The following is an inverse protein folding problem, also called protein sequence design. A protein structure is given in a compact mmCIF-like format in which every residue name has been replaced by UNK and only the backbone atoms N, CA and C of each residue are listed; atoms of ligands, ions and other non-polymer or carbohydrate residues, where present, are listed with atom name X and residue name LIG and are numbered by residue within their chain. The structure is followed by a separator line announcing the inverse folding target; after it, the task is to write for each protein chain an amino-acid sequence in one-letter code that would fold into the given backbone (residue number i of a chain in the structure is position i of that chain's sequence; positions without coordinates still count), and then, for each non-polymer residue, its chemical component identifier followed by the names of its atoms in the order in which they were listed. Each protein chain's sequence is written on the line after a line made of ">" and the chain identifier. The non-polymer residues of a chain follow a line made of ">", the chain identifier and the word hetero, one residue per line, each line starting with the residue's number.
data_IF_075802419146
#
_entry.id   IF_075802419146
#
_cell.length_a   1.000
_cell.length_b   1.000
_cell.length_c   1.000
_cell.angle_alpha   90.00
_cell.angle_beta   90.00
_cell.angle_gamma   90.00
#
_symmetry.space_group_name_H-M   'P 1'
#
loop_
_entity.id
_entity.type
_entity.pdbx_description
1 polymer ?
#
# COMPACT_ATOMS: atom_id res chain seq x y z
N UNK A 1 26.22 -10.51 71.33
CA UNK A 1 25.17 -10.26 71.39
C UNK A 1 24.94 -10.63 69.85
N UNK A 2 23.84 -12.25 69.76
CA UNK A 2 22.38 -12.58 69.63
C UNK A 2 22.23 -12.40 68.51
N UNK A 3 22.29 -13.75 67.62
CA UNK A 3 22.03 -13.86 65.62
C UNK A 3 20.24 -13.60 65.95
N UNK A 4 20.05 -12.99 65.23
CA UNK A 4 18.58 -13.49 64.39
C UNK A 4 18.37 -13.57 63.02
N UNK A 5 18.47 -15.04 62.42
CA UNK A 5 18.80 -15.56 60.67
C UNK A 5 16.81 -15.51 60.67
N UNK A 6 16.18 -15.10 60.04
CA UNK A 6 14.93 -15.54 59.87
C UNK A 6 14.84 -16.23 59.15
N UNK A 7 14.05 -17.97 58.85
CA UNK A 7 14.01 -18.89 58.26
C UNK A 7 13.35 -18.83 56.96
N UNK A 8 13.78 -19.12 55.74
CA UNK A 8 13.59 -19.93 54.75
C UNK A 8 12.27 -20.64 54.67
N UNK A 9 11.10 -20.34 54.26
CA UNK A 9 10.05 -21.49 54.34
C UNK A 9 9.72 -21.80 52.98
N UNK A 10 9.88 -22.49 51.86
CA UNK A 10 10.05 -23.19 50.78
C UNK A 10 8.48 -24.48 50.73
N UNK A 11 7.58 -24.52 49.73
CA UNK A 11 6.78 -25.10 48.81
C UNK A 11 5.39 -25.07 49.27
N UNK A 12 4.87 -25.42 48.34
CA UNK A 12 4.46 -26.30 47.53
C UNK A 12 3.28 -25.93 46.23
N UNK A 13 3.99 -26.29 45.28
CA UNK A 13 2.76 -25.77 43.98
C UNK A 13 1.78 -27.19 44.03
N UNK A 14 0.13 -27.17 43.95
CA UNK A 14 -0.29 -28.31 43.65
C UNK A 14 -0.23 -28.68 41.94
N UNK A 15 0.21 -29.97 42.01
CA UNK A 15 0.11 -31.12 41.07
C UNK A 15 -1.36 -30.90 40.45
N UNK A 16 -1.24 -31.09 38.40
CA UNK A 16 -2.47 -31.48 38.02
C UNK A 16 -3.54 -32.07 38.79
N UNK A 17 -4.57 -31.58 38.12
CA UNK A 17 -5.57 -32.90 37.09
C UNK A 17 -5.83 -32.73 35.80
N UNK A 18 -5.34 -33.39 34.91
CA UNK A 18 -5.97 -33.70 33.94
C UNK A 18 -7.06 -34.02 33.46
N UNK A 19 -8.24 -33.47 33.20
CA UNK A 19 -9.27 -33.80 32.63
C UNK A 19 -9.54 -34.17 31.44
N UNK A 20 -9.53 -35.53 31.03
CA UNK A 20 -9.81 -36.06 29.22
C UNK A 20 -11.09 -35.52 29.12
N UNK A 21 -11.37 -34.15 27.45
CA UNK A 21 -12.79 -34.43 27.16
C UNK A 21 -12.25 -34.36 25.56
N UNK A 22 -13.26 -35.28 25.02
CA UNK A 22 -12.86 -35.81 23.97
C UNK A 22 -13.21 -34.59 23.18
N UNK A 23 -12.25 -35.00 21.64
CA UNK A 23 -13.50 -33.55 20.84
C UNK A 23 -14.24 -34.31 20.39
N UNK A 24 -15.57 -33.76 20.27
CA UNK A 24 -16.62 -34.15 20.15
C UNK A 24 -16.84 -33.54 18.22
N UNK A 25 -16.09 -34.58 17.32
CA UNK A 25 -15.60 -33.91 15.93
C UNK A 25 -17.26 -34.05 15.25
N UNK A 26 -18.12 -32.88 14.94
CA UNK A 26 -19.26 -32.71 14.31
C UNK A 26 -18.84 -32.78 12.60
N UNK A 27 -19.25 -33.98 12.16
CA UNK A 27 -18.69 -33.83 10.91
C UNK A 27 -20.47 -33.31 10.35
N UNK A 28 -19.85 -32.15 9.60
CA UNK A 28 -21.37 -31.61 8.34
C UNK A 28 -20.87 -32.20 7.55
N UNK A 29 -21.64 -32.90 7.12
CA UNK A 29 -21.85 -33.19 5.32
C UNK A 29 -22.71 -31.99 5.13
N UNK A 30 -21.97 -31.59 4.42
CA UNK A 30 -23.03 -30.24 3.31
C UNK A 30 -22.96 -31.01 2.28
N UNK A 31 -23.74 -31.99 1.96
CA UNK A 31 -24.46 -32.63 0.80
C UNK A 31 -24.41 -31.40 -0.27
N UNK A 32 -23.61 -31.64 -1.50
CA UNK A 32 -23.49 -30.94 -2.67
C UNK A 32 -24.83 -30.87 -3.43
N UNK A 33 -26.13 -30.27 -3.36
CA UNK A 33 -26.74 -30.22 -4.75
C UNK A 33 -26.34 -29.57 -5.86
N UNK A 34 -25.73 -30.29 -6.75
CA UNK A 34 -25.65 -30.13 -8.11
C UNK A 34 -26.41 -30.39 -8.79
N UNK A 35 -27.01 -28.69 -9.28
CA UNK A 35 -28.49 -28.83 -9.34
C UNK A 35 -27.89 -28.09 -11.11
N UNK A 36 -27.85 -28.77 -12.16
CA UNK A 36 -27.64 -28.85 -13.56
C UNK A 36 -28.19 -27.24 -13.87
N UNK A 37 -27.40 -26.08 -13.88
CA UNK A 37 -27.55 -24.77 -14.35
C UNK A 37 -28.17 -25.35 -16.16
N UNK A 38 -29.25 -24.33 -16.48
CA UNK A 38 -29.55 -24.65 -18.32
C UNK A 38 -28.58 -23.64 -18.69
N UNK A 39 -28.16 -24.59 -19.58
CA UNK A 39 -27.23 -23.94 -20.87
C UNK A 39 -27.40 -22.52 -21.17
N UNK A 40 -26.56 -21.71 -20.56
CA UNK A 40 -26.84 -20.63 -21.47
C UNK A 40 -25.99 -20.63 -22.83
N UNK A 41 -27.36 -19.73 -23.93
CA UNK A 41 -26.76 -19.73 -25.41
C UNK A 41 -25.41 -18.96 -25.43
N UNK A 42 -24.33 -20.18 -26.03
CA UNK A 42 -22.81 -19.07 -26.20
C UNK A 42 -23.74 -18.31 -27.58
N UNK A 43 -22.99 -16.36 -26.97
CA UNK A 43 -23.09 -15.54 -27.93
C UNK A 43 -21.60 -15.75 -28.65
N UNK A 44 -22.05 -15.98 -29.80
CA UNK A 44 -21.12 -15.77 -31.13
C UNK A 44 -19.78 -15.13 -30.62
N UNK A 45 -18.68 -15.15 -30.83
CA UNK A 45 -17.45 -14.39 -30.50
C UNK A 45 -17.60 -13.58 -32.19
N UNK A 46 -17.53 -12.09 -31.97
CA UNK A 46 -17.25 -11.47 -33.10
C UNK A 46 -16.36 -10.45 -32.20
N UNK A 47 -14.93 -10.99 -32.66
CA UNK A 47 -13.80 -10.17 -32.91
C UNK A 47 -12.70 -10.91 -32.57
N UNK A 48 -11.49 -11.01 -33.79
CA UNK A 48 -10.17 -12.14 -33.45
C UNK A 48 -9.37 -11.15 -32.90
N UNK A 49 -8.37 -11.85 -31.94
CA UNK A 49 -7.39 -11.37 -31.65
C UNK A 49 -6.92 -10.84 -32.40
N UNK A 50 -5.66 -9.93 -32.18
CA UNK A 50 -4.98 -9.13 -33.10
C UNK A 50 -3.97 -8.97 -31.98
N UNK A 51 -2.43 -9.01 -32.34
CA UNK A 51 -1.21 -8.97 -30.98
C UNK A 51 -1.00 -7.04 -30.99
N UNK A 52 -0.84 -6.22 -30.01
CA UNK A 52 -0.42 -5.18 -30.21
C UNK A 52 0.86 -4.39 -30.67
N UNK A 53 0.82 -4.52 -31.79
CA UNK A 53 1.48 -3.40 -32.52
C UNK A 53 0.78 -2.80 -33.44
N UNK A 54 0.94 -1.78 -34.26
CA UNK A 54 0.49 -0.56 -34.63
C UNK A 54 -0.67 -0.30 -34.51
N UNK A 55 -0.96 1.28 -33.75
CA UNK A 55 -2.06 1.52 -33.93
C UNK A 55 -2.62 1.99 -35.70
N UNK A 56 -3.62 1.77 -35.69
CA UNK A 56 -4.23 1.93 -36.85
C UNK A 56 -4.93 2.65 -36.74
N UNK A 57 -5.31 4.00 -37.40
CA UNK A 57 -6.49 5.03 -36.92
C UNK A 57 -7.60 4.74 -38.35
N UNK A 58 -8.57 4.24 -38.04
CA UNK A 58 -9.45 4.19 -39.45
C UNK A 58 -10.02 5.38 -39.57
N UNK A 59 -10.30 6.51 -39.79
CA UNK A 59 -11.37 7.54 -40.33
C UNK A 59 -12.49 7.11 -41.28
N UNK A 60 -13.77 6.57 -39.96
CA UNK A 60 -15.06 6.11 -41.17
C UNK A 60 -15.46 7.57 -42.27
N UNK A 61 -15.60 7.65 -43.35
CA UNK A 61 -16.42 8.86 -44.08
C UNK A 61 -17.85 9.00 -43.82
N UNK A 62 -18.15 10.07 -43.39
CA UNK A 62 -19.67 10.39 -43.42
C UNK A 62 -19.92 10.96 -44.57
N UNK A 63 -21.17 10.81 -45.47
CA UNK A 63 -21.24 11.29 -46.66
C UNK A 63 -22.35 12.32 -46.20
N UNK A 64 -22.33 13.04 -46.85
CA UNK A 64 -23.54 14.14 -46.16
C UNK A 64 -23.13 15.28 -47.19
N UNK A 65 -24.04 15.93 -48.24
CA UNK A 65 -24.03 16.70 -48.85
C UNK A 65 -24.16 18.20 -48.53
N UNK A 66 -23.33 19.16 -49.02
CA UNK A 66 -23.54 20.86 -48.58
C UNK A 66 -24.58 21.36 -49.34
N UNK A 67 -25.29 22.26 -48.36
CA UNK A 67 -25.75 23.75 -48.84
C UNK A 67 -26.33 24.38 -47.70
N UNK A 68 -25.24 25.73 -47.20
CA UNK A 68 -25.98 26.44 -46.37
C UNK A 68 -25.22 27.55 -45.18
N UNK A 69 -24.34 27.86 -45.28
CA UNK A 69 -23.35 28.45 -44.35
C UNK A 69 -23.88 28.58 -42.80
N UNK A 70 -22.47 28.50 -42.07
CA UNK A 70 -23.61 28.58 -40.54
C UNK A 70 -21.81 27.87 -40.00
N UNK A 71 -20.92 28.48 -39.19
CA UNK A 71 -19.52 27.89 -38.28
C UNK A 71 -20.50 27.11 -36.77
N UNK A 72 -20.38 25.61 -37.15
CA UNK A 72 -19.90 25.27 -35.68
C UNK A 72 -19.24 24.26 -35.72
N UNK A 73 -18.30 24.74 -34.98
CA UNK A 73 -16.81 24.07 -34.19
C UNK A 73 -17.18 22.57 -33.62
N UNK A 74 -17.13 21.85 -35.25
CA UNK A 74 -17.51 20.20 -34.99
C UNK A 74 -16.12 19.54 -34.02
N UNK A 75 -16.55 19.58 -32.60
CA UNK A 75 -16.11 18.77 -31.68
C UNK A 75 -15.83 17.74 -31.60
N UNK A 76 -14.84 17.72 -32.80
CA UNK A 76 -13.98 16.22 -32.40
C UNK A 76 -14.31 15.29 -30.97
N UNK A 77 -14.90 14.49 -30.84
CA UNK A 77 -15.68 13.46 -29.89
C UNK A 77 -14.00 13.10 -28.93
N UNK A 78 -13.62 13.91 -28.42
CA UNK A 78 -12.06 13.83 -27.28
C UNK A 78 -11.87 12.28 -26.71
N UNK A 79 -11.28 11.68 -27.04
CA UNK A 79 -10.76 10.27 -26.61
C UNK A 79 -10.77 10.56 -25.51
N UNK A 80 -11.60 10.04 -24.72
CA UNK A 80 -11.64 10.10 -22.76
C UNK A 80 -10.71 10.49 -22.28
N UNK A 81 -10.01 11.94 -22.23
CA UNK A 81 -9.04 12.51 -21.89
C UNK A 81 -8.91 12.10 -20.42
N UNK A 82 -7.62 11.26 -19.79
CA UNK A 82 -7.37 10.74 -18.72
C UNK A 82 -7.54 12.22 -18.31
N UNK A 83 -8.65 12.82 -17.40
CA UNK A 83 -8.45 14.26 -16.56
C UNK A 83 -7.56 13.69 -14.95
N UNK A 84 -6.99 13.14 -14.93
CA UNK A 84 -5.93 12.44 -13.94
C UNK A 84 -4.18 12.66 -14.30
N UNK A 85 -3.66 13.87 -14.67
CA UNK A 85 -2.41 13.84 -14.60
C UNK A 85 -1.04 12.31 -14.44
N UNK A 86 -1.00 11.44 -14.95
CA UNK A 86 -0.09 11.01 -14.56
C UNK A 86 1.22 11.00 -13.77
N UNK A 87 1.32 12.19 -13.52
CA UNK A 87 2.35 12.69 -12.40
C UNK A 87 1.95 12.84 -11.03
N UNK A 88 2.81 12.51 -10.29
CA UNK A 88 2.43 12.80 -8.67
C UNK A 88 2.44 14.32 -8.67
N UNK A 89 1.88 15.37 -8.04
CA UNK A 89 2.55 16.02 -7.19
C UNK A 89 3.73 16.26 -6.11
N UNK A 90 4.07 17.68 -6.01
CA UNK A 90 5.30 17.42 -4.86
C UNK A 90 4.00 17.59 -3.83
N UNK A 91 4.94 16.27 -2.32
CA UNK A 91 4.04 15.42 -1.90
C UNK A 91 4.24 16.77 -0.43
N UNK A 92 3.82 16.08 0.51
CA UNK A 92 3.38 17.31 2.03
C UNK A 92 4.79 17.13 2.80
N UNK A 93 5.62 16.47 2.49
CA UNK A 93 7.32 15.87 3.11
C UNK A 93 7.98 17.03 2.23
N UNK A 94 8.97 17.64 3.49
CA UNK A 94 10.20 18.36 3.04
C UNK A 94 10.87 17.33 2.07
N UNK A 95 10.87 17.75 1.15
CA UNK A 95 11.97 16.98 -0.13
C UNK A 95 13.72 17.30 -0.23
N UNK A 96 13.68 17.90 0.49
CA UNK A 96 15.16 18.37 0.73
C UNK A 96 16.02 17.73 1.19
N UNK A 97 17.05 16.71 0.49
CA UNK A 97 17.68 16.04 1.07
C UNK A 97 16.96 14.32 0.71
N UNK A 98 16.06 14.39 0.23
CA UNK A 98 15.67 13.22 0.12
C UNK A 98 15.90 12.08 -1.07
N UNK A 99 15.64 11.25 -1.18
CA UNK A 99 16.66 10.72 -2.49
C UNK A 99 15.42 10.13 -3.50
N UNK A 100 15.28 10.00 -4.99
CA UNK A 100 14.83 9.48 -6.15
C UNK A 100 13.43 8.89 -5.72
N UNK A 101 14.13 7.83 -4.95
CA UNK A 101 12.50 7.41 -4.53
C UNK A 101 11.91 7.45 -3.28
N UNK A 102 12.49 7.83 -2.02
CA UNK A 102 12.20 8.21 -1.31
C UNK A 102 10.82 9.28 -1.56
N UNK A 103 11.75 10.47 -2.37
CA UNK A 103 10.36 11.21 -2.93
C UNK A 103 9.35 10.85 -3.88
N UNK A 104 9.29 9.30 -3.96
CA UNK A 104 8.57 8.96 -5.28
C UNK A 104 7.45 8.00 -3.78
N UNK A 105 7.74 7.70 -3.37
CA UNK A 105 6.87 7.10 -1.98
C UNK A 105 6.27 7.99 -1.36
N UNK A 106 7.03 9.28 -0.95
CA UNK A 106 6.26 10.09 -0.03
C UNK A 106 5.18 10.73 -1.02
N UNK A 107 5.45 11.32 -2.24
CA UNK A 107 4.42 11.77 -3.58
C UNK A 107 3.28 10.74 -3.78
N UNK A 108 3.61 9.70 -3.95
CA UNK A 108 2.32 8.67 -3.96
C UNK A 108 1.33 8.34 -2.75
N UNK A 109 2.16 8.14 -1.52
CA UNK A 109 1.63 8.25 -0.61
C UNK A 109 0.62 9.95 -0.02
N UNK A 110 1.05 10.58 -0.21
CA UNK A 110 0.24 12.13 0.10
C UNK A 110 -0.44 12.47 -1.14
N UNK A 111 -0.21 12.19 -2.82
CA UNK A 111 -1.55 11.43 -3.27
C UNK A 111 -2.78 10.57 -3.03
N UNK A 112 -2.31 9.32 -2.34
CA UNK A 112 -3.02 8.70 -2.18
C UNK A 112 -3.89 8.43 -0.76
N UNK A 113 -3.36 8.95 0.28
CA UNK A 113 -3.67 9.31 1.05
C UNK A 113 -4.07 10.70 1.98
N UNK A 114 -4.95 11.48 1.51
CA UNK A 114 -5.43 13.10 1.62
C UNK A 114 -5.43 12.86 3.16
N UNK A 115 -5.81 11.93 4.19
CA UNK A 115 -5.77 12.55 5.20
C UNK A 115 -4.49 12.32 6.52
N UNK A 116 -3.51 11.90 5.62
CA UNK A 116 -2.36 12.11 5.99
C UNK A 116 -2.05 13.49 5.97
N UNK A 117 -1.52 14.40 6.90
CA UNK A 117 -0.89 15.98 6.94
C UNK A 117 0.08 16.11 7.58
N UNK A 118 0.84 15.41 7.87
CA UNK A 118 2.29 15.14 8.29
C UNK A 118 3.28 13.96 7.79
N UNK A 119 4.52 14.12 7.17
CA UNK A 119 5.35 13.58 6.46
C UNK A 119 6.36 13.75 7.07
N UNK A 120 7.29 13.32 7.95
CA UNK A 120 8.81 13.47 8.63
C UNK A 120 9.91 12.64 7.66
N UNK A 121 10.96 13.43 7.25
CA UNK A 121 12.13 13.52 6.20
C UNK A 121 13.65 13.31 6.73
N UNK A 122 14.25 14.30 6.17
CA UNK A 122 15.45 14.29 6.58
C UNK A 122 15.72 15.21 7.64
N UNK A 123 16.42 14.21 9.02
CA UNK A 123 17.32 14.82 10.28
C UNK A 123 17.75 13.89 10.69
N UNK A 124 18.77 14.67 11.44
CA UNK A 124 19.63 14.23 12.16
C UNK A 124 19.64 13.09 13.26
N UNK A 125 19.91 11.75 12.83
CA UNK A 125 19.13 10.90 13.97
C UNK A 125 20.97 9.82 14.00
N UNK A 126 20.95 9.00 15.05
CA UNK A 126 21.13 8.04 15.37
C UNK A 126 21.69 6.97 13.71
N UNK A 127 20.77 6.35 13.28
CA UNK A 127 21.09 5.55 11.80
C UNK A 127 20.50 6.23 11.10
N UNK A 128 21.73 5.61 9.92
CA UNK A 128 21.84 6.47 8.56
C UNK A 128 20.88 7.14 7.83
N UNK A 129 19.53 6.40 7.70
CA UNK A 129 18.18 6.31 6.76
C UNK A 129 17.87 7.46 7.28
N UNK A 130 17.35 8.04 7.76
CA UNK A 130 16.37 9.80 7.87
C UNK A 130 17.86 10.87 7.58
N UNK A 131 18.98 10.69 7.94
CA UNK A 131 20.33 11.53 7.75
C UNK A 131 20.97 11.79 6.36
N UNK A 132 20.48 10.53 5.49
CA UNK A 132 20.91 9.85 3.84
C UNK A 132 19.80 10.75 2.93
N UNK A 133 18.67 10.57 3.38
CA UNK A 133 17.05 10.58 2.87
C UNK A 133 16.33 9.66 2.27
N UNK A 134 17.14 8.20 2.80
CA UNK A 134 16.63 7.23 2.70
C UNK A 134 15.12 6.76 3.16
N UNK A 135 14.70 7.56 4.70
CA UNK A 135 13.45 7.08 4.90
C UNK A 135 12.68 8.32 5.51
N UNK A 136 11.23 8.30 5.78
CA UNK A 136 9.95 8.95 5.64
C UNK A 136 9.54 8.37 6.84
N UNK A 137 8.56 9.06 8.13
CA UNK A 137 7.85 8.94 8.98
C UNK A 137 6.51 9.72 8.62
N UNK A 138 5.64 8.46 8.06
CA UNK A 138 4.49 8.91 7.79
C UNK A 138 3.39 9.45 9.11
N UNK A 139 3.22 10.51 9.90
CA UNK A 139 2.36 10.66 10.81
C UNK A 139 1.18 10.25 10.80
N UNK A 140 0.01 9.59 11.43
CA UNK A 140 -0.86 9.03 11.79
C UNK A 140 -1.47 9.49 12.28
N UNK A 141 -2.84 10.36 12.27
CA UNK A 141 -3.53 10.75 12.80
C UNK A 141 -4.47 10.03 13.90
N UNK A 142 -4.70 10.06 15.41
CA UNK A 142 -5.52 9.93 16.27
C UNK A 142 -5.50 7.82 16.08
N UNK A 143 -3.23 7.77 16.34
CA UNK A 143 -2.96 6.73 15.78
C UNK A 143 -3.48 5.84 16.95
N UNK A 144 -3.89 6.13 18.06
CA UNK A 144 -4.44 5.02 19.23
C UNK A 144 -6.19 4.26 19.07
N UNK A 145 -6.49 4.85 17.77
CA UNK A 145 -8.11 4.77 17.58
C UNK A 145 -8.08 3.41 16.76
N UNK A 146 -9.17 3.27 16.53
CA UNK A 146 -9.55 1.42 15.32
C UNK A 146 -9.23 2.11 14.09
N UNK A 147 -9.62 3.23 13.64
CA UNK A 147 -9.93 3.91 12.35
C UNK A 147 -7.71 4.48 11.96
N UNK A 148 -7.55 4.92 13.25
CA UNK A 148 -5.71 5.38 12.78
C UNK A 148 -4.95 3.99 12.64
N UNK A 149 -4.86 3.24 13.33
CA UNK A 149 -4.09 1.89 13.23
C UNK A 149 -5.06 1.06 11.84
N UNK A 150 -6.36 1.16 11.52
CA UNK A 150 -6.35 1.04 10.13
C UNK A 150 -6.18 1.53 9.40
N UNK A 151 -5.49 2.56 9.43
CA UNK A 151 -4.94 3.65 8.31
C UNK A 151 -3.60 3.23 8.30
N UNK A 152 -3.18 3.22 9.39
CA UNK A 152 -1.42 2.53 9.15
C UNK A 152 -1.15 1.24 8.78
N UNK A 153 -2.27 0.61 8.80
CA UNK A 153 -1.99 -1.04 8.28
C UNK A 153 -2.10 -0.74 6.45
N UNK A 154 -3.39 0.13 6.21
CA UNK A 154 -3.66 0.10 4.60
C UNK A 154 -2.19 0.80 4.15
N UNK A 155 -1.82 1.96 4.90
CA UNK A 155 -0.62 2.36 4.23
C UNK A 155 0.92 1.62 4.23
N UNK A 156 1.03 0.81 5.30
CA UNK A 156 1.71 -0.30 5.28
C UNK A 156 1.46 -1.27 3.49
N UNK A 157 0.35 -1.95 3.90
CA UNK A 157 -0.10 -2.93 2.49
C UNK A 157 -0.01 -2.03 1.73
N UNK A 158 -0.07 -0.74 1.35
CA UNK A 158 0.15 0.06 -0.09
C UNK A 158 1.65 -0.21 -0.28
N UNK A 159 2.56 0.58 0.34
CA UNK A 159 3.95 0.15 0.77
C UNK A 159 4.12 -1.00 0.03
N UNK A 160 3.88 -2.01 0.87
CA UNK A 160 4.57 -3.64 0.22
C UNK A 160 3.85 -3.82 -0.73
N UNK A 161 2.60 -3.66 -1.49
CA UNK A 161 2.30 -4.01 -2.28
C UNK A 161 2.89 -2.91 -3.76
N UNK A 162 4.05 -2.03 -3.66
CA UNK A 162 3.99 -1.67 -4.57
C UNK A 162 5.71 -1.49 -4.33
N UNK A 163 6.34 -2.09 -3.50
CA UNK A 163 7.71 -2.46 -3.20
C UNK A 163 8.82 -2.32 -4.46
N UNK A 164 8.40 -3.39 -5.12
CA UNK A 164 9.01 -3.40 -6.40
C UNK A 164 9.47 -1.55 -7.23
N UNK A 165 8.42 -1.20 -7.13
CA UNK A 165 8.38 -0.12 -8.47
C UNK A 165 9.01 1.03 -7.01
N UNK A 166 8.71 1.07 -5.85
CA UNK A 166 9.30 2.14 -4.95
C UNK A 166 10.49 1.94 -4.61
N UNK A 167 11.11 0.17 -4.40
CA UNK A 167 12.55 0.37 -4.36
C UNK A 167 12.52 0.18 -2.23
N UNK A 168 11.57 -0.77 -1.72
CA UNK A 168 11.58 -0.99 -0.31
C UNK A 168 12.58 -1.59 -0.13
N UNK A 169 13.06 -1.12 1.16
CA UNK A 169 14.18 -1.94 2.10
C UNK A 169 13.05 -2.28 3.13
N UNK A 170 12.29 -1.33 3.93
CA UNK A 170 11.64 -1.94 4.73
C UNK A 170 10.58 -0.95 5.42
N UNK A 171 9.42 -1.14 5.67
CA UNK A 171 8.64 -0.25 6.25
C UNK A 171 8.32 -0.79 7.78
N UNK A 172 8.19 0.28 9.48
CA UNK A 172 7.64 -0.15 10.76
C UNK A 172 6.58 0.55 10.67
N UNK A 173 5.68 -0.41 11.75
CA UNK A 173 4.71 -0.08 12.19
C UNK A 173 4.05 -0.87 13.32
N UNK A 174 3.67 -0.18 14.35
CA UNK A 174 3.20 -0.98 15.77
C UNK A 174 4.28 -2.44 16.33
N UNK A 175 5.08 -2.15 16.29
CA UNK A 175 6.23 -2.99 16.38
C UNK A 175 6.11 -4.22 15.38
N UNK A 176 5.60 -4.17 14.00
CA UNK A 176 6.01 -5.02 13.35
C UNK A 176 7.10 -4.43 12.23
N UNK A 177 7.86 -5.33 11.68
CA UNK A 177 9.21 -4.83 10.72
C UNK A 177 8.40 -5.42 9.89
N UNK A 178 8.38 -4.64 8.53
CA UNK A 178 7.92 -5.25 7.25
C UNK A 178 9.38 -5.41 5.75
N UNK A 179 9.44 -6.05 5.13
CA UNK A 179 9.91 -6.35 3.96
C UNK A 179 9.56 -6.44 2.60
N UNK A 180 9.83 -6.35 1.69
CA UNK A 180 9.14 -6.95 0.63
C UNK A 180 9.38 -8.49 0.77
N UNK A 181 9.68 -9.51 1.48
CA UNK A 181 9.69 -10.88 1.81
C UNK A 181 8.99 -10.85 2.60
N UNK A 182 8.53 -10.48 3.95
CA UNK A 182 7.26 -10.68 4.90
C UNK A 182 7.60 -9.60 6.06
N UNK A 183 6.88 -9.95 6.90
CA UNK A 183 6.70 -9.36 7.94
C UNK A 183 7.02 -10.07 9.06
N UNK A 184 7.43 -9.46 10.63
CA UNK A 184 8.34 -10.06 11.81
C UNK A 184 7.83 -9.16 12.74
N UNK A 185 7.42 -10.08 13.87
CA UNK A 185 7.34 -9.24 14.99
C UNK A 185 8.61 -8.62 15.43
N UNK A 186 8.51 -7.04 15.29
CA UNK A 186 9.87 -6.39 15.87
C UNK A 186 9.43 -5.92 17.33
N UNK A 187 10.73 -4.90 18.45
CA UNK A 187 10.28 -4.27 19.30
C UNK A 187 10.83 -2.64 18.90
N UNK A 188 10.65 -2.46 17.84
CA UNK A 188 11.04 -1.19 17.24
C UNK A 188 10.22 -0.09 17.76
N UNK A 189 8.87 -0.69 18.12
CA UNK A 189 7.62 0.65 18.49
C UNK A 189 7.12 1.30 17.31
N UNK A 190 6.70 2.67 16.96
CA UNK A 190 6.12 2.96 15.54
C UNK A 190 4.76 2.97 15.87
N UNK A 191 3.99 3.32 16.83
CA UNK A 191 2.85 3.45 17.20
C UNK A 191 1.99 5.01 16.68
N UNK A 192 2.74 5.70 16.70
CA UNK A 192 2.22 6.86 15.89
C UNK A 192 2.38 7.36 14.84
N UNK A 193 3.40 6.64 13.86
CA UNK A 193 3.44 6.83 12.71
C UNK A 193 4.09 5.49 11.76
N UNK A 194 3.94 5.78 10.22
CA UNK A 194 4.40 4.38 9.53
C UNK A 194 5.70 4.87 9.20
N UNK A 195 6.76 4.41 9.61
CA UNK A 195 8.08 4.26 9.07
C UNK A 195 8.54 3.45 7.90
N UNK A 196 9.05 3.89 6.96
CA UNK A 196 8.93 3.29 5.60
C UNK A 196 10.96 4.21 5.60
N UNK A 197 11.72 3.10 4.86
CA UNK A 197 12.77 3.03 4.48
C UNK A 197 13.07 2.43 2.78
N UNK A 198 13.96 2.91 2.02
CA UNK A 198 14.41 3.19 1.04
C UNK A 198 15.34 2.44 0.50
N UNK A 199 15.60 1.77 -1.03
CA UNK A 199 17.17 1.75 -1.02
C UNK A 199 17.82 2.75 -2.01
N UNK A 200 17.18 3.89 -1.43
CA UNK A 200 17.69 5.51 -2.26
C UNK A 200 17.12 5.59 -3.96
N UNK A 201 18.63 5.24 -4.67
CA UNK A 201 18.32 6.25 -6.36
C UNK A 201 18.85 7.83 -5.93
N UNK A 202 19.85 7.67 -5.29
CA UNK A 202 20.45 8.87 -5.41
C UNK A 202 19.65 10.36 -5.48
N UNK A 203 20.74 11.67 -5.11
CA UNK A 203 19.81 12.67 -4.60
C UNK A 203 18.84 13.25 -6.39
N UNK A 204 18.02 13.78 -6.16
CA UNK A 204 17.70 14.28 -7.82
C UNK A 204 18.63 15.46 -8.21
N UNK A 205 18.19 15.41 -9.45
CA UNK A 205 18.97 16.23 -10.20
C UNK A 205 17.98 17.31 -10.82
N UNK A 206 17.00 17.31 -11.01
CA UNK A 206 16.09 18.03 -11.58
C UNK A 206 14.90 17.63 -12.88
N UNK A 207 15.81 16.66 -13.26
CA UNK A 207 15.48 15.73 -14.45
C UNK A 207 14.19 14.83 -14.19
N UNK A 208 14.15 14.12 -12.86
CA UNK A 208 13.33 12.99 -12.49
C UNK A 208 11.71 13.42 -12.61
N UNK A 209 11.03 12.43 -12.94
CA UNK A 209 9.02 12.47 -13.30
C UNK A 209 9.56 11.74 -12.00
N UNK A 210 8.23 11.99 -11.16
CA UNK A 210 7.54 11.54 -10.46
C UNK A 210 5.75 10.86 -10.91
N UNK A 211 6.31 9.58 -11.65
CA UNK A 211 4.83 8.55 -12.10
C UNK A 211 3.55 7.94 -11.20
N UNK A 212 2.72 7.98 -11.00
CA UNK A 212 1.44 7.23 -10.32
C UNK A 212 1.68 5.64 -10.85
#
# INVERSE_FOLDING_TARGET
>A
MGRHRLAKKRRKSPVVLAGMLAPAALFFAAAGDVRPAPAHAVAKPVIEDVPPCCLQIVAAPVNMSRKGAGFVDGQLAASRYHTRSRFLPVGIAPEQGLQVRTILVERSISATFPQIHQIGGVRPDPLPWHPLGLAIDVMIPDPGSSEGIALGNQIVAYVMRNADRFGIQDAIWRGVYYTPTGAQASRLGHYDHVHVTTTGGGYPRGGEMYLR
#
